data_IF_153435349136
#
_entry.id   IF_153435349136
#
_cell.length_a   1.000
_cell.length_b   1.000
_cell.length_c   1.000
_cell.angle_alpha   90.00
_cell.angle_beta   90.00
_cell.angle_gamma   90.00
#
_symmetry.space_group_name_H-M   'P 1'
#
loop_
_entity.id
_entity.type
_entity.pdbx_description
1 polymer ?
#
# COMPACT_ATOMS: atom_id res chain seq x y z
N UNK A 1 8.47 21.22 -17.13
CA UNK A 1 9.14 19.96 -16.22
C UNK A 1 8.80 18.71 -16.77
N UNK A 2 9.53 18.12 -17.04
CA UNK A 2 9.74 16.63 -17.36
C UNK A 2 9.68 15.34 -16.28
N UNK A 3 8.27 15.43 -15.43
CA UNK A 3 7.88 14.55 -14.53
C UNK A 3 8.16 13.21 -14.22
N UNK A 4 8.32 12.61 -16.15
CA UNK A 4 8.40 11.23 -16.06
C UNK A 4 10.22 11.18 -15.75
N UNK A 5 10.90 11.69 -17.02
CA UNK A 5 12.36 11.68 -16.57
C UNK A 5 12.84 11.92 -14.58
N UNK A 6 12.22 13.08 -14.09
CA UNK A 6 12.29 13.16 -12.65
C UNK A 6 12.18 11.89 -11.62
N UNK A 7 10.69 11.21 -11.81
CA UNK A 7 10.54 9.91 -11.03
C UNK A 7 11.42 8.97 -11.65
N UNK A 8 11.76 8.86 -13.24
CA UNK A 8 12.87 7.32 -13.37
C UNK A 8 14.08 8.01 -12.78
N UNK A 9 14.70 8.93 -12.63
CA UNK A 9 15.99 9.38 -12.32
C UNK A 9 16.08 9.35 -10.59
N UNK A 10 15.22 9.46 -10.17
CA UNK A 10 15.03 9.23 -8.64
C UNK A 10 14.79 7.71 -8.49
N UNK A 11 15.35 7.11 -9.01
CA UNK A 11 14.24 5.67 -8.90
C UNK A 11 15.66 4.81 -9.71
N UNK A 12 16.46 5.42 -10.71
CA UNK A 12 17.20 4.75 -11.65
C UNK A 12 16.76 3.82 -12.44
N UNK A 13 15.96 3.89 -12.89
CA UNK A 13 14.99 3.65 -13.95
C UNK A 13 15.57 4.33 -15.32
N UNK A 14 15.74 3.64 -16.40
CA UNK A 14 15.97 4.36 -18.03
C UNK A 14 14.80 4.93 -18.24
N UNK A 15 14.86 6.25 -19.13
CA UNK A 15 13.87 7.14 -19.58
C UNK A 15 13.58 6.79 -20.98
N UNK A 16 13.81 5.26 -21.45
CA UNK A 16 13.61 5.00 -22.88
C UNK A 16 12.41 3.81 -22.60
N UNK A 17 11.82 3.42 -21.25
CA UNK A 17 10.40 3.25 -21.51
C UNK A 17 9.51 3.37 -22.32
N UNK A 18 8.51 2.76 -22.92
CA UNK A 18 7.48 3.33 -23.91
C UNK A 18 6.29 3.29 -22.34
N UNK A 19 5.73 4.37 -22.22
CA UNK A 19 4.80 4.64 -21.07
C UNK A 19 3.32 5.35 -21.95
N UNK A 20 2.26 4.75 -21.88
CA UNK A 20 0.81 5.41 -21.86
C UNK A 20 0.70 6.49 -21.22
N UNK A 21 -0.51 7.45 -21.40
CA UNK A 21 -0.68 8.51 -20.74
C UNK A 21 -0.98 8.25 -19.07
N UNK A 22 -1.68 6.84 -18.66
CA UNK A 22 -2.26 6.55 -17.47
C UNK A 22 -0.79 6.83 -16.46
N UNK A 23 0.27 5.75 -17.27
CA UNK A 23 1.22 5.50 -16.90
C UNK A 23 2.20 7.30 -16.14
N UNK A 24 2.13 8.08 -17.62
CA UNK A 24 2.58 9.59 -17.10
C UNK A 24 2.22 10.62 -16.06
N UNK A 25 0.54 10.45 -16.52
CA UNK A 25 -0.25 10.93 -15.19
C UNK A 25 0.12 10.46 -13.45
N UNK A 26 -0.04 9.26 -13.91
CA UNK A 26 0.46 8.44 -12.04
C UNK A 26 1.90 8.84 -11.63
N UNK A 27 2.63 9.19 -12.33
CA UNK A 27 4.09 9.37 -12.35
C UNK A 27 4.17 10.67 -11.60
N UNK A 28 3.52 11.86 -12.48
CA UNK A 28 3.13 13.15 -12.36
C UNK A 28 2.65 13.51 -10.68
N UNK A 29 1.71 12.51 -10.86
CA UNK A 29 0.64 12.68 -9.07
C UNK A 29 1.38 12.56 -8.64
N UNK A 30 1.94 11.68 -8.10
CA UNK A 30 3.30 11.15 -6.96
C UNK A 30 3.94 12.05 -6.80
N UNK A 31 4.90 12.60 -8.03
CA UNK A 31 6.04 13.42 -7.64
C UNK A 31 5.36 15.09 -6.68
N UNK A 32 3.82 15.22 -7.98
CA UNK A 32 3.50 16.68 -7.86
C UNK A 32 3.09 17.01 -6.18
N UNK A 33 2.10 15.84 -5.51
CA UNK A 33 1.49 15.48 -4.57
C UNK A 33 2.91 15.78 -3.17
N UNK A 34 4.08 14.53 -3.50
CA UNK A 34 5.15 15.09 -2.89
C UNK A 34 5.66 16.07 -3.17
N UNK A 35 5.72 16.85 -3.98
CA UNK A 35 6.21 18.38 -3.82
C UNK A 35 5.56 19.66 -2.78
N UNK A 36 4.66 19.33 -3.12
CA UNK A 36 3.78 20.28 -2.57
C UNK A 36 3.68 20.18 -0.89
N UNK A 37 3.88 19.02 -0.76
CA UNK A 37 4.12 18.70 0.86
C UNK A 37 5.43 18.63 1.77
N UNK A 38 6.16 18.26 0.75
CA UNK A 38 7.76 19.59 1.14
C UNK A 38 7.42 20.65 1.27
N UNK A 39 6.97 21.44 0.32
CA UNK A 39 7.13 22.72 0.63
C UNK A 39 6.18 23.50 1.78
N UNK A 40 4.97 22.67 1.65
CA UNK A 40 3.70 23.09 2.48
C UNK A 40 4.38 22.80 4.22
N UNK A 41 4.96 21.52 4.22
CA UNK A 41 5.79 21.08 5.70
C UNK A 41 6.92 22.17 6.09
N UNK A 42 7.48 22.48 5.25
CA UNK A 42 8.69 23.24 5.13
C UNK A 42 7.98 24.52 5.60
N UNK A 43 7.20 25.35 4.84
CA UNK A 43 6.52 26.72 5.23
C UNK A 43 5.60 26.58 6.26
N UNK A 44 5.35 25.62 7.06
CA UNK A 44 4.79 25.74 8.38
C UNK A 44 5.29 24.96 9.71
N UNK A 45 6.98 24.28 9.23
CA UNK A 45 7.57 23.87 10.15
C UNK A 45 7.60 24.28 11.91
N UNK A 46 7.72 26.12 11.82
CA UNK A 46 7.78 26.38 13.31
C UNK A 46 6.65 26.35 13.98
N UNK A 47 5.40 25.63 13.46
CA UNK A 47 4.41 25.62 14.20
C UNK A 47 4.15 24.24 14.61
N UNK A 48 4.70 22.56 13.31
CA UNK A 48 4.30 21.67 13.31
C UNK A 48 5.25 21.14 14.51
N UNK A 49 6.80 21.94 14.42
CA UNK A 49 7.65 21.30 15.49
C UNK A 49 6.91 21.16 16.87
N UNK A 50 5.50 21.55 17.16
CA UNK A 50 5.04 21.80 18.70
C UNK A 50 3.74 20.47 18.59
N UNK A 51 3.96 20.12 17.59
CA UNK A 51 2.86 18.93 17.35
C UNK A 51 2.91 17.73 17.64
N UNK A 52 2.06 16.87 19.06
CA UNK A 52 3.01 15.78 19.49
C UNK A 52 3.44 14.86 18.82
N UNK A 53 2.99 13.93 17.81
CA UNK A 53 3.10 13.38 16.56
C UNK A 53 2.80 13.91 15.24
N UNK A 54 3.69 14.88 15.30
CA UNK A 54 3.91 15.35 13.72
C UNK A 54 4.69 14.72 12.76
N UNK A 55 5.71 14.99 13.42
CA UNK A 55 7.03 14.13 13.01
C UNK A 55 6.32 12.48 12.80
N UNK A 56 5.90 12.06 13.77
CA UNK A 56 5.71 10.23 13.37
C UNK A 56 4.49 10.04 11.87
N UNK A 57 3.50 11.00 12.21
CA UNK A 57 2.86 10.63 11.04
C UNK A 57 3.16 11.44 9.73
N UNK A 58 4.27 12.77 10.02
CA UNK A 58 5.64 12.53 8.57
C UNK A 58 6.00 11.34 8.13
N UNK A 59 6.65 10.70 8.94
CA UNK A 59 6.97 9.07 8.15
C UNK A 59 6.12 8.72 8.25
N UNK A 60 5.15 8.47 8.31
CA UNK A 60 4.01 7.48 7.87
C UNK A 60 3.81 7.99 6.48
N UNK A 61 3.49 9.23 6.33
CA UNK A 61 3.44 10.19 4.78
C UNK A 61 4.75 9.56 3.89
N UNK A 62 5.64 10.00 4.67
CA UNK A 62 6.89 9.15 3.76
C UNK A 62 7.00 7.42 3.21
N UNK A 63 6.90 6.63 4.36
CA UNK A 63 6.17 5.40 4.16
C UNK A 63 5.50 5.09 2.83
N UNK A 64 4.26 5.78 3.22
CA UNK A 64 3.52 5.80 2.28
C UNK A 64 3.45 6.44 0.80
N UNK A 65 4.46 7.50 0.46
CA UNK A 65 4.96 7.71 -0.60
C UNK A 65 6.00 6.83 -1.18
N UNK A 66 6.55 6.22 -0.38
CA UNK A 66 7.63 5.02 -0.91
C UNK A 66 7.29 3.97 -1.11
N UNK A 67 6.27 3.07 -0.64
CA UNK A 67 5.34 2.02 -1.43
C UNK A 67 4.28 2.53 -2.29
N UNK A 68 3.85 3.44 -2.36
CA UNK A 68 3.25 4.38 -3.72
C UNK A 68 3.58 4.04 -4.67
N UNK A 69 5.12 4.96 -4.76
CA UNK A 69 6.18 5.21 -5.59
C UNK A 69 6.76 3.45 -6.21
N UNK A 70 6.57 2.30 -5.25
CA UNK A 70 7.29 0.93 -5.55
C UNK A 70 6.56 0.12 -6.42
N UNK A 71 5.28 0.51 -5.48
CA UNK A 71 3.81 -0.10 -6.65
C UNK A 71 4.19 0.32 -8.52
N UNK A 72 4.33 1.55 -8.45
CA UNK A 72 4.43 1.78 -9.86
C UNK A 72 5.55 1.65 -10.65
N UNK A 73 6.90 1.82 -9.60
CA UNK A 73 7.64 1.15 -10.56
C UNK A 73 7.61 0.06 -10.82
N UNK A 74 7.51 -0.89 -9.81
CA UNK A 74 7.09 -2.37 -10.43
C UNK A 74 6.23 -2.48 -11.57
N UNK A 75 5.40 -2.11 -11.78
CA UNK A 75 4.23 -2.10 -12.38
C UNK A 75 4.74 -1.72 -13.77
N UNK A 76 5.84 -0.73 -13.77
CA UNK A 76 7.08 -0.30 -15.18
C UNK A 76 7.66 -1.38 -15.38
N UNK A 77 8.62 -1.74 -15.13
CA UNK A 77 9.29 -3.17 -15.22
C UNK A 77 9.07 -3.98 -15.32
N UNK A 78 7.77 -4.07 -15.76
CA UNK A 78 6.89 -5.41 -15.97
C UNK A 78 6.67 -6.09 -14.77
N UNK A 79 7.11 -6.31 -13.53
CA UNK A 79 6.83 -7.07 -12.71
C UNK A 79 5.44 -6.85 -11.87
N UNK A 80 4.22 -7.52 -12.72
CA UNK A 80 2.91 -7.09 -12.48
C UNK A 80 2.08 -7.25 -11.17
N UNK A 81 3.23 -9.00 -10.89
CA UNK A 81 2.38 -9.21 -9.43
C UNK A 81 3.27 -8.61 -8.21
N UNK A 82 4.37 -8.24 -8.36
CA UNK A 82 4.91 -7.60 -7.02
C UNK A 82 4.30 -5.91 -6.89
N UNK A 83 3.72 -5.46 -8.38
CA UNK A 83 2.99 -4.30 -8.45
C UNK A 83 1.62 -4.44 -7.20
N UNK A 84 1.21 -5.32 -7.41
CA UNK A 84 -0.20 -5.17 -6.91
C UNK A 84 0.26 -5.82 -5.33
N UNK A 85 1.47 -6.48 -4.97
CA UNK A 85 1.22 -7.16 -3.67
C UNK A 85 1.52 -5.15 -2.53
N UNK A 86 2.25 -4.38 -3.70
CA UNK A 86 2.74 -3.32 -3.32
C UNK A 86 1.78 -2.66 -3.04
N UNK A 87 0.82 -2.14 -3.75
CA UNK A 87 -0.48 -1.66 -4.16
C UNK A 87 -0.92 -2.09 -2.93
N UNK A 88 -1.31 -3.33 -2.37
CA UNK A 88 -1.97 -3.55 -1.12
C UNK A 88 -1.07 -2.82 -0.30
N UNK A 89 -0.04 -3.38 0.25
CA UNK A 89 1.17 -1.98 1.21
C UNK A 89 0.51 -0.60 1.54
N UNK A 90 0.87 -0.35 -0.09
CA UNK A 90 0.19 1.37 -0.04
C UNK A 90 -0.70 1.83 0.47
N UNK A 91 -1.78 0.46 -0.41
CA UNK A 91 -3.35 1.29 0.55
C UNK A 91 -3.33 0.77 1.93
N UNK A 92 -2.68 0.04 2.37
CA UNK A 92 -2.54 -0.08 3.96
C UNK A 92 -1.82 1.03 4.90
N UNK A 93 -0.61 1.50 3.87
CA UNK A 93 -0.05 2.58 4.47
C UNK A 93 -1.11 3.97 5.10
N UNK A 94 -1.35 3.91 3.52
CA UNK A 94 -2.26 5.10 3.13
C UNK A 94 -3.73 5.38 3.95
N UNK A 95 -4.55 4.38 4.41
CA UNK A 95 -5.54 4.19 5.32
C UNK A 95 -4.99 4.20 7.07
N UNK A 96 -3.77 4.09 7.38
CA UNK A 96 -3.50 3.73 8.42
C UNK A 96 -2.72 5.35 9.02
N UNK A 97 -2.26 6.15 7.64
CA UNK A 97 -2.28 7.33 8.04
C UNK A 97 -3.60 8.41 7.75
N UNK A 98 -4.57 7.68 7.14
CA UNK A 98 -5.70 8.51 7.05
C UNK A 98 -6.32 8.19 8.47
N UNK A 99 -6.70 6.81 9.11
CA UNK A 99 -6.52 6.89 10.40
C UNK A 99 -6.63 7.66 11.32
N UNK A 100 -5.08 7.74 11.88
CA UNK A 100 -3.89 8.09 12.77
C UNK A 100 -3.81 9.64 12.13
N UNK A 101 -4.02 10.33 11.34
CA UNK A 101 -4.62 11.18 11.42
C UNK A 101 -6.13 12.35 11.38
N UNK A 102 -6.89 11.16 12.20
CA UNK A 102 -8.60 11.23 12.22
C UNK A 102 -8.67 11.47 13.54
N UNK A 103 -9.11 12.43 14.02
CA UNK A 103 -9.34 12.85 15.23
C UNK A 103 -8.44 12.51 16.57
N UNK A 104 -8.02 12.50 17.07
CA UNK A 104 -7.33 12.21 18.24
C UNK A 104 -6.01 11.42 17.95
N UNK A 105 -5.55 12.54 17.32
CA UNK A 105 -4.17 11.31 16.87
C UNK A 105 -2.96 11.18 17.51
N UNK A 106 -2.92 11.63 18.62
CA UNK A 106 -2.10 11.19 19.75
C UNK A 106 -2.00 9.91 20.37
N UNK A 107 -3.08 9.78 20.70
CA UNK A 107 -4.08 8.94 21.21
C UNK A 107 -4.59 7.17 19.78
N UNK A 108 -4.56 7.87 18.59
CA UNK A 108 -4.17 6.67 17.80
C UNK A 108 -2.74 6.37 17.28
N UNK A 109 -1.90 7.35 17.51
CA UNK A 109 -0.08 6.64 17.32
C UNK A 109 0.02 6.06 18.65
N UNK A 110 0.00 6.40 19.59
CA UNK A 110 0.21 5.68 20.87
C UNK A 110 -0.20 4.27 20.47
N UNK A 111 -1.54 4.09 20.80
CA UNK A 111 -2.34 2.65 20.27
C UNK A 111 -1.67 2.05 18.74
N UNK A 112 -1.20 2.53 17.83
CA UNK A 112 -0.20 2.14 16.93
C UNK A 112 1.08 1.30 17.30
N UNK A 113 2.07 1.92 18.31
CA UNK A 113 3.05 1.43 18.91
C UNK A 113 3.07 0.56 19.98
N UNK A 114 1.90 0.45 20.65
CA UNK A 114 1.39 -0.19 21.87
C UNK A 114 1.00 -1.42 21.12
N UNK A 115 0.33 -1.39 19.70
CA UNK A 115 -0.07 -3.08 19.04
C UNK A 115 1.02 -3.38 18.49
N UNK A 116 2.00 -2.74 17.84
CA UNK A 116 3.35 -3.13 17.48
C UNK A 116 4.32 -4.14 18.53
N UNK A 117 4.51 -3.25 19.52
CA UNK A 117 5.10 -3.97 20.68
C UNK A 117 4.73 -5.67 21.20
N UNK A 118 2.97 -5.19 21.99
CA UNK A 118 2.28 -6.67 21.74
C UNK A 118 2.18 -7.53 20.96
N UNK A 119 2.49 -7.05 19.62
CA UNK A 119 2.58 -7.96 18.88
C UNK A 119 4.39 -8.56 18.55
N UNK A 120 5.01 -7.98 18.49
CA UNK A 120 6.19 -8.67 18.57
C UNK A 120 6.53 -9.66 20.02
N UNK A 121 6.35 -9.13 21.04
CA UNK A 121 6.06 -9.99 22.11
C UNK A 121 5.63 -11.18 22.16
N UNK A 122 4.59 -11.61 21.62
CA UNK A 122 3.39 -12.10 20.83
C UNK A 122 3.97 -14.01 19.99
N UNK A 123 4.60 -13.04 19.17
CA UNK A 123 5.31 -13.85 18.62
C UNK A 123 6.66 -14.31 19.10
N UNK A 124 7.51 -13.39 19.75
CA UNK A 124 8.96 -14.05 20.83
C UNK A 124 8.00 -15.18 21.45
N UNK A 125 7.36 -14.90 22.35
CA UNK A 125 6.60 -16.26 23.17
C UNK A 125 6.16 -16.87 21.98
N UNK A 126 5.54 -16.98 20.85
CA UNK A 126 5.05 -18.23 20.16
C UNK A 126 6.43 -18.83 19.60
N UNK A 127 7.61 -18.37 19.51
CA UNK A 127 8.81 -18.64 18.67
C UNK A 127 9.53 -19.54 20.01
N UNK A 128 9.46 -18.95 20.98
CA UNK A 128 9.92 -19.57 22.63
C UNK A 128 9.40 -20.77 22.04
N UNK A 129 7.70 -20.92 22.16
CA UNK A 129 7.45 -22.18 22.28
C UNK A 129 7.70 -23.17 21.15
N UNK A 130 7.46 -22.58 20.61
CA UNK A 130 7.85 -23.78 18.66
C UNK A 130 9.52 -24.71 19.07
N UNK A 131 10.67 -23.15 19.58
CA UNK A 131 11.47 -23.89 19.56
C UNK A 131 11.91 -24.83 21.01
N UNK A 132 11.12 -25.01 22.25
CA UNK A 132 11.35 -25.76 22.88
C UNK A 132 10.62 -26.85 22.74
N UNK A 133 9.69 -26.99 21.63
CA UNK A 133 8.76 -28.09 21.17
C UNK A 133 9.75 -28.81 20.29
N UNK A 134 10.73 -28.36 19.47
CA UNK A 134 11.87 -28.67 18.31
C UNK A 134 12.33 -30.25 19.28
N UNK A 135 13.29 -31.02 18.39
CA UNK A 135 13.89 -32.07 18.54
C UNK A 135 15.03 -32.03 17.77
N UNK A 136 15.63 -30.50 18.06
CA UNK A 136 16.44 -29.62 17.70
C UNK A 136 17.93 -30.00 18.51
N UNK A 137 19.20 -29.87 18.10
CA UNK A 137 20.17 -29.92 19.30
C UNK A 137 20.33 -28.81 20.05
N UNK A 138 20.49 -28.94 21.45
CA UNK A 138 20.14 -28.35 22.42
C UNK A 138 21.04 -26.78 21.97
N UNK A 139 22.56 -26.89 21.42
CA UNK A 139 23.12 -25.89 21.13
C UNK A 139 22.10 -24.50 20.50
N UNK A 140 21.81 -24.92 19.38
CA UNK A 140 20.54 -24.38 18.65
C UNK A 140 19.50 -23.69 19.56
N UNK A 141 19.01 -24.68 19.83
CA UNK A 141 17.78 -24.15 21.13
C UNK A 141 18.18 -23.06 21.47
N UNK A 142 19.59 -22.86 22.57
CA UNK A 142 20.45 -21.94 23.11
C UNK A 142 20.35 -20.65 22.42
N UNK A 143 20.87 -20.60 21.13
CA UNK A 143 21.21 -19.54 20.37
C UNK A 143 19.80 -19.07 19.91
N UNK A 144 18.74 -19.98 19.86
CA UNK A 144 17.52 -19.27 19.61
C UNK A 144 16.95 -18.65 20.89
N UNK A 145 17.13 -19.19 21.63
CA UNK A 145 16.87 -18.14 23.53
C UNK A 145 17.53 -16.96 23.44
N UNK A 146 18.98 -16.99 22.81
CA UNK A 146 19.46 -15.64 23.07
C UNK A 146 19.68 -14.52 22.23
N UNK A 147 18.62 -14.89 20.67
CA UNK A 147 18.19 -13.90 20.16
C UNK A 147 16.52 -13.53 20.52
N UNK A 148 15.89 -14.28 21.41
CA UNK A 148 14.23 -13.68 21.89
C UNK A 148 14.93 -13.43 22.92
N UNK A 149 15.80 -13.77 23.90
CA UNK A 149 16.12 -12.50 25.10
C UNK A 149 16.79 -10.92 24.62
N UNK A 150 17.35 -10.66 23.55
CA UNK A 150 17.61 -9.54 22.96
C UNK A 150 16.74 -8.92 22.46
N UNK A 151 15.70 -9.74 21.32
CA UNK A 151 14.68 -9.36 21.14
C UNK A 151 13.65 -8.53 22.24
N UNK A 152 13.53 -8.98 23.64
CA UNK A 152 12.59 -8.40 24.38
C UNK A 152 13.29 -7.43 25.16
N UNK A 153 14.69 -7.34 25.37
CA UNK A 153 15.47 -6.19 25.48
C UNK A 153 15.45 -5.06 24.75
N UNK A 154 15.39 -5.24 23.35
CA UNK A 154 15.38 -4.18 22.53
C UNK A 154 13.79 -3.47 22.76
N UNK A 155 12.78 -4.71 22.82
CA UNK A 155 11.38 -4.31 22.98
C UNK A 155 11.15 -3.05 24.00
N UNK A 156 11.65 -3.18 25.19
CA UNK A 156 12.05 -2.62 26.88
C UNK A 156 12.56 -1.57 26.17
N UNK A 157 13.50 -1.52 25.79
CA UNK A 157 13.99 -0.23 25.02
C UNK A 157 13.13 0.74 24.33
N UNK A 158 12.94 0.35 23.60
CA UNK A 158 11.85 1.19 22.56
C UNK A 158 10.49 1.97 23.20
N UNK A 159 9.17 1.00 24.13
CA UNK A 159 8.58 1.06 24.82
C UNK A 159 9.00 1.66 25.86
N UNK A 160 10.17 2.29 26.15
CA UNK A 160 10.66 2.93 27.69
C UNK A 160 11.01 4.42 26.88
N UNK A 161 11.67 4.89 25.72
CA UNK A 161 12.04 5.72 24.79
C UNK A 161 10.70 6.01 24.61
N UNK A 162 9.63 5.64 24.43
CA UNK A 162 8.40 5.84 23.63
C UNK A 162 7.75 6.73 24.67
N UNK A 163 7.80 6.00 26.38
CA UNK A 163 7.53 6.85 27.18
C UNK A 163 7.80 8.18 27.54
N UNK A 164 8.74 8.01 28.00
CA UNK A 164 10.04 9.28 27.93
C UNK A 164 9.87 10.56 26.86
N UNK A 165 9.91 10.01 26.00
CA UNK A 165 9.56 10.83 24.83
C UNK A 165 8.49 11.75 24.97
N UNK A 166 7.32 11.07 25.21
CA UNK A 166 5.77 11.29 25.21
C UNK A 166 5.76 12.29 26.90
N UNK A 167 6.16 11.99 27.85
CA UNK A 167 6.18 12.13 28.88
C UNK A 167 6.90 13.97 28.96
N UNK A 168 7.80 13.90 28.13
CA UNK A 168 8.71 15.18 27.70
C UNK A 168 7.45 16.23 27.60
N UNK A 169 6.46 15.78 26.65
CA UNK A 169 5.75 16.58 26.08
C UNK A 169 4.07 16.69 26.75
N UNK A 170 4.20 16.04 28.17
CA UNK A 170 3.12 16.17 28.59
C UNK A 170 2.08 15.29 28.53
N UNK A 171 2.47 14.37 28.20
CA UNK A 171 1.51 13.08 27.70
C UNK A 171 2.01 11.63 28.05
N UNK A 172 0.62 11.41 28.77
CA UNK A 172 0.93 10.32 29.67
C UNK A 172 1.17 8.92 28.95
N UNK A 173 2.18 8.19 28.17
CA UNK A 173 1.87 6.85 27.18
C UNK A 173 1.29 5.58 28.26
N UNK A 174 1.22 5.60 29.24
CA UNK A 174 0.08 4.62 29.85
C UNK A 174 -1.22 4.96 30.31
N UNK A 175 -2.15 5.89 30.62
CA UNK A 175 -2.85 6.55 31.25
C UNK A 175 -4.21 6.72 29.77
N UNK A 176 -3.64 6.53 28.34
CA UNK A 176 -4.45 6.52 27.13
C UNK A 176 -5.24 5.30 26.79
N UNK A 177 -6.01 5.06 27.21
CA UNK A 177 -6.67 3.87 26.96
C UNK A 177 -6.99 3.53 25.59
N UNK A 178 -7.25 2.81 24.75
CA UNK A 178 -7.29 2.33 23.32
C UNK A 178 -6.30 1.25 22.68
N UNK A 179 -6.77 0.15 21.43
CA UNK A 179 -6.41 -0.19 21.11
C UNK A 179 -6.65 0.36 19.41
N UNK A 180 -4.83 -0.21 18.60
CA UNK A 180 -5.32 -0.09 17.57
C UNK A 180 -6.09 -0.96 16.50
N UNK A 181 -7.73 -0.17 16.02
CA UNK A 181 -8.56 -1.45 15.29
C UNK A 181 -8.12 -2.14 14.58
N UNK A 182 -8.73 -3.67 14.30
CA UNK A 182 -8.27 -4.21 12.79
C UNK A 182 -8.46 -3.30 11.59
N UNK A 183 -7.67 -3.76 10.52
CA UNK A 183 -7.31 -3.26 8.98
C UNK A 183 -8.94 -2.58 8.60
N UNK A 184 -9.86 -3.52 8.99
CA UNK A 184 -11.60 -3.22 8.69
C UNK A 184 -12.10 -2.62 9.31
N UNK A 185 -11.95 -2.30 10.77
CA UNK A 185 -12.19 -1.36 11.31
C UNK A 185 -12.11 0.08 11.21
N UNK A 186 -10.62 0.43 10.43
CA UNK A 186 -9.81 0.88 10.29
C UNK A 186 -10.46 2.02 9.08
N UNK A 187 -10.52 1.17 7.92
CA UNK A 187 -11.73 1.67 6.82
C UNK A 187 -12.88 2.00 6.86
N UNK A 188 -13.67 1.35 8.27
CA UNK A 188 -15.06 1.75 8.21
C UNK A 188 -14.91 2.96 9.09
N UNK A 189 -13.63 3.03 9.60
CA UNK A 189 -13.60 4.81 10.29
C UNK A 189 -13.89 6.10 9.94
N UNK A 190 -12.81 5.51 8.74
CA UNK A 190 -12.42 6.66 7.45
C UNK A 190 -13.65 6.72 6.10
N UNK A 191 -14.96 5.96 6.89
CA UNK A 191 -15.74 5.68 5.86
C UNK A 191 -15.69 4.98 4.59
N UNK A 192 -14.49 3.94 4.22
CA UNK A 192 -14.31 3.08 3.17
C UNK A 192 -14.32 2.13 2.94
N UNK A 193 -15.32 1.54 3.76
CA UNK A 193 -16.01 0.15 4.11
C UNK A 193 -15.83 -0.71 2.63
N UNK A 194 -16.80 0.46 1.37
CA UNK A 194 -16.85 -0.36 0.20
C UNK A 194 -15.60 -0.73 -0.14
N UNK A 195 -14.41 0.56 -0.28
CA UNK A 195 -12.87 0.27 -0.74
C UNK A 195 -12.33 -1.27 -0.18
N UNK A 196 -12.65 -1.27 1.13
CA UNK A 196 -12.26 -2.28 1.70
C UNK A 196 -12.62 -3.66 1.10
N UNK A 197 -13.72 -3.64 0.87
CA UNK A 197 -14.54 -4.93 0.51
C UNK A 197 -14.44 -5.29 -1.25
N UNK A 198 -14.10 -4.41 -1.73
CA UNK A 198 -14.01 -4.30 -3.61
C UNK A 198 -12.28 -4.01 -4.02
N UNK A 199 -11.60 -3.45 -2.88
CA UNK A 199 -10.32 -3.36 -3.46
C UNK A 199 -9.30 -4.34 -2.51
N UNK A 200 -9.44 -3.76 -1.40
CA UNK A 200 -8.22 -3.97 -0.24
C UNK A 200 -8.32 -5.71 -0.13
N UNK A 201 -9.60 -6.40 -0.05
CA UNK A 201 -9.64 -7.61 0.03
C UNK A 201 -9.05 -8.32 -1.07
N UNK A 202 -9.57 -8.22 -2.33
CA UNK A 202 -9.18 -8.50 -3.71
C UNK A 202 -7.92 -8.65 -3.53
N UNK A 203 -7.10 -7.52 -3.21
CA UNK A 203 -5.48 -7.52 -3.09
C UNK A 203 -4.84 -7.99 -1.79
N UNK A 204 -5.48 -8.90 -0.82
CA UNK A 204 -4.84 -9.89 0.11
C UNK A 204 -4.67 -11.11 0.10
N UNK A 205 -6.08 -11.31 -1.41
CA UNK A 205 -5.35 -13.05 -2.48
C UNK A 205 -4.26 -12.68 -3.30
N UNK A 206 -4.18 -11.54 -3.86
CA UNK A 206 -2.76 -11.17 -4.78
C UNK A 206 -1.36 -11.31 -3.97
N UNK A 207 -1.53 -11.41 -2.73
CA UNK A 207 0.30 -11.22 -2.20
C UNK A 207 0.45 -12.54 -2.05
N UNK A 208 0.08 -13.49 -2.42
CA UNK A 208 -0.02 -15.15 -2.50
C UNK A 208 -0.02 -15.83 -3.46
N UNK A 209 0.54 -16.70 -4.01
CA UNK A 209 0.66 -17.39 -5.41
C UNK A 209 -0.93 -17.92 -5.53
N UNK A 210 -1.60 -16.66 -6.11
CA UNK A 210 -3.33 -16.81 -6.29
C UNK A 210 -3.43 -18.04 -6.77
N UNK A 211 -4.56 -18.68 -6.71
CA UNK A 211 -5.28 -19.63 -7.58
C UNK A 211 -5.46 -19.67 -8.78
N UNK A 212 -6.45 -18.31 -8.64
CA UNK A 212 -6.96 -18.05 -9.96
C UNK A 212 -6.11 -17.71 -10.60
N UNK A 213 -4.75 -16.68 -10.94
CA UNK A 213 -3.79 -16.87 -12.15
C UNK A 213 -3.18 -18.38 -11.97
N UNK A 214 -2.91 -19.28 -11.25
CA UNK A 214 -2.44 -20.35 -11.27
C UNK A 214 -3.97 -20.81 -12.40
N UNK A 215 -5.00 -21.00 -12.10
CA UNK A 215 -6.03 -21.55 -12.95
C UNK A 215 -5.64 -21.09 -14.39
N UNK A 216 -5.99 -20.00 -14.14
CA UNK A 216 -5.76 -19.02 -15.54
C UNK A 216 -4.78 -19.44 -16.54
N UNK A 217 -3.39 -19.70 -16.12
CA UNK A 217 -2.49 -20.33 -16.87
C UNK A 217 -2.39 -21.59 -16.80
N UNK A 218 -3.24 -22.06 -16.62
CA UNK A 218 -3.54 -23.59 -16.71
C UNK A 218 -4.66 -23.77 -18.15
N UNK A 219 -5.76 -22.92 -17.56
CA UNK A 219 -6.58 -22.99 -18.74
C UNK A 219 -5.86 -22.31 -20.20
N UNK A 220 -5.17 -21.49 -20.00
CA UNK A 220 -4.53 -20.69 -21.36
C UNK A 220 -3.38 -21.89 -22.29
N UNK A 221 -2.92 -22.81 -21.39
CA UNK A 221 -2.30 -24.26 -21.89
C UNK A 221 -3.34 -25.30 -22.49
N UNK A 222 -4.17 -25.30 -21.76
CA UNK A 222 -5.38 -26.14 -22.42
C UNK A 222 -6.14 -25.75 -23.54
N UNK A 223 -6.98 -24.61 -23.29
CA UNK A 223 -7.62 -24.18 -24.18
C UNK A 223 -6.62 -23.42 -25.42
N UNK A 224 -6.37 -24.72 -26.71
CA UNK A 224 -6.01 -23.71 -27.89
C UNK A 224 -7.56 -23.93 -28.71
N UNK A 225 -7.66 -22.05 -29.47
CA UNK A 225 -8.83 -21.96 -29.84
C UNK A 225 -8.35 -21.86 -31.35
N UNK A 226 -8.90 -22.59 -32.43
CA UNK A 226 -9.09 -22.74 -33.71
C UNK A 226 -9.27 -20.93 -34.60
N UNK A 227 -8.01 -20.74 -35.33
CA UNK A 227 -8.43 -18.89 -35.83
C UNK A 227 -7.96 -18.04 -35.55
N UNK A 228 -7.72 -17.98 -33.84
CA UNK A 228 -7.01 -16.70 -33.35
C UNK A 228 -5.44 -17.37 -33.09
N UNK A 229 -4.37 -16.91 -33.43
CA UNK A 229 -3.11 -17.00 -33.22
C UNK A 229 -3.05 -17.69 -32.10
N UNK A 230 -1.90 -18.72 -32.33
CA UNK A 230 -1.54 -19.70 -31.33
C UNK A 230 -1.21 -19.45 -30.05
N UNK A 231 -1.46 -18.52 -29.05
CA UNK A 231 -1.58 -17.86 -28.04
C UNK A 231 -2.83 -16.71 -27.64
N UNK A 232 -4.14 -16.80 -28.55
CA UNK A 232 -4.80 -15.65 -28.15
C UNK A 232 -5.74 -15.84 -26.43
N UNK A 233 -5.45 -16.44 -26.00
CA UNK A 233 -6.63 -16.92 -24.87
C UNK A 233 -5.71 -15.96 -23.75
N UNK A 234 -3.78 -16.68 -23.81
CA UNK A 234 -3.07 -16.17 -22.92
C UNK A 234 -2.96 -14.72 -23.30
N UNK A 235 -2.96 -14.40 -24.00
CA UNK A 235 -2.59 -12.49 -24.67
C UNK A 235 -4.07 -11.88 -24.02
N UNK A 236 -4.98 -12.51 -23.97
CA UNK A 236 -6.10 -11.78 -23.28
C UNK A 236 -5.86 -11.84 -21.90
N UNK A 237 -5.78 -12.80 -21.31
CA UNK A 237 -5.46 -12.77 -19.99
C UNK A 237 -4.27 -11.97 -19.33
N UNK A 238 -2.91 -11.88 -20.17
CA UNK A 238 -2.35 -11.41 -19.64
C UNK A 238 -2.75 -9.43 -19.81
N UNK A 239 -3.26 -9.38 -21.29
CA UNK A 239 -4.19 -7.96 -21.06
C UNK A 239 -4.67 -7.44 -20.03
N UNK A 240 -5.67 -8.41 -19.77
CA UNK A 240 -6.52 -8.52 -18.40
C UNK A 240 -5.90 -8.16 -17.19
N UNK A 241 -4.68 -8.56 -17.00
CA UNK A 241 -4.04 -8.57 -15.87
C UNK A 241 -3.35 -7.42 -15.54
N UNK A 242 -2.71 -6.93 -17.12
CA UNK A 242 -2.40 -5.80 -17.27
C UNK A 242 -3.56 -4.36 -16.57
N UNK A 243 -3.98 -4.38 -17.33
CA UNK A 243 -5.33 -2.90 -16.50
C UNK A 243 -5.62 -3.50 -15.61
N UNK A 244 -5.86 -4.71 -15.09
CA UNK A 244 -6.23 -4.58 -13.53
C UNK A 244 -5.39 -3.90 -12.45
N UNK A 245 -4.15 -4.34 -12.92
CA UNK A 245 -2.96 -3.77 -12.01
C UNK A 245 -3.06 -2.55 -12.42
N UNK A 246 -2.78 -1.93 -13.47
CA UNK A 246 -2.60 -0.56 -13.72
C UNK A 246 -3.82 0.26 -12.57
N UNK A 247 -5.03 -0.35 -13.06
CA UNK A 247 -6.01 0.03 -11.93
C UNK A 247 -6.01 0.19 -10.63
N UNK A 248 -5.68 -0.99 -10.36
CA UNK A 248 -4.66 -1.24 -8.81
C UNK A 248 -4.02 -0.58 -8.61
N UNK A 249 -2.66 0.20 -9.34
CA UNK A 249 -1.70 1.17 -8.81
C UNK A 249 -2.59 2.53 -8.83
N UNK A 250 -3.39 3.11 -9.69
CA UNK A 250 -3.73 4.04 -9.94
C UNK A 250 -4.95 3.76 -8.72
N UNK A 251 -5.46 3.20 -8.00
CA UNK A 251 -6.10 3.41 -6.93
C UNK A 251 -5.31 3.56 -6.00
N UNK A 252 -4.53 2.49 -5.96
CA UNK A 252 -3.21 3.11 -4.46
C UNK A 252 -3.07 4.63 -4.44
N UNK A 253 -2.71 5.36 -5.50
CA UNK A 253 -2.31 6.53 -5.75
C UNK A 253 -3.34 7.44 -4.99
N UNK A 254 -4.46 7.24 -5.84
CA UNK A 254 -5.82 7.89 -5.06
C UNK A 254 -5.72 7.82 -3.66
N UNK A 255 -5.75 6.23 -2.89
CA UNK A 255 -5.47 6.53 -1.50
C UNK A 255 -4.25 7.63 -0.77
N UNK A 256 -3.39 7.01 -1.82
CA UNK A 256 -2.04 8.15 -1.02
C UNK A 256 -2.29 10.01 -1.06
N UNK A 257 -2.82 10.10 -2.30
CA UNK A 257 -3.46 11.64 -2.29
C UNK A 257 -4.60 11.70 -1.16
N UNK A 258 -5.30 11.26 -1.18
CA UNK A 258 -6.28 11.33 -0.06
C UNK A 258 -5.88 11.08 1.56
N UNK A 259 -4.98 10.18 1.50
CA UNK A 259 -4.17 9.85 2.63
C UNK A 259 -3.16 11.74 3.00
N UNK A 260 -3.03 11.98 2.45
CA UNK A 260 -2.14 13.16 2.26
C UNK A 260 -3.22 14.18 2.42
N UNK A 261 -4.09 14.39 1.79
CA UNK A 261 -4.94 15.46 2.01
C UNK A 261 -5.29 15.32 3.95
N UNK A 262 -5.95 14.26 4.13
CA UNK A 262 -6.13 14.22 5.66
C UNK A 262 -4.86 14.80 6.77
N UNK A 263 -3.89 14.30 6.35
CA UNK A 263 -2.64 14.31 7.12
C UNK A 263 -2.63 16.06 7.10
N UNK A 264 -2.78 16.47 5.99
CA UNK A 264 -1.86 18.25 6.26
C UNK A 264 -3.60 19.14 6.98
N UNK A 265 -4.50 18.39 6.48
CA UNK A 265 -5.76 19.07 7.29
C UNK A 265 -5.93 18.84 8.75
N UNK A 266 -5.28 17.69 9.10
CA UNK A 266 -5.29 17.90 10.60
C UNK A 266 -4.25 18.81 11.57
N UNK A 267 -3.21 19.03 10.58
CA UNK A 267 -2.57 20.15 11.30
C UNK A 267 -3.12 21.69 10.35
N UNK A 268 -4.23 21.89 10.14
CA UNK A 268 -5.01 22.87 9.84
C UNK A 268 -4.31 23.60 8.35
N UNK A 269 -3.30 22.57 7.80
CA UNK A 269 -2.65 23.46 6.07
C UNK A 269 -3.73 23.25 5.57
N UNK A 270 -4.08 24.22 4.56
CA UNK A 270 -4.89 24.52 3.95
C UNK A 270 -4.90 23.28 2.51
N UNK A 271 -5.76 22.70 2.32
CA UNK A 271 -5.28 21.30 1.35
C UNK A 271 -6.33 21.71 -0.13
N UNK A 272 -7.42 22.33 -0.48
CA UNK A 272 -8.41 22.74 -1.39
C UNK A 272 -7.78 23.24 -2.68
N UNK A 273 -7.03 24.10 -2.68
CA UNK A 273 -6.09 24.55 -3.55
C UNK A 273 -5.26 23.82 -4.38
N UNK A 274 -4.51 22.84 -3.97
CA UNK A 274 -3.13 22.10 -3.98
C UNK A 274 -3.34 20.56 -4.00
N UNK A 275 -4.25 19.91 -2.80
CA UNK A 275 -4.23 18.51 -3.06
C UNK A 275 -5.56 18.17 -3.34
N UNK A 276 -6.31 18.78 -3.36
CA UNK A 276 -8.27 18.89 -4.02
C UNK A 276 -8.29 18.24 -5.56
N UNK A 277 -7.57 19.10 -6.52
CA UNK A 277 -7.75 19.00 -7.75
C UNK A 277 -6.97 18.12 -8.26
N UNK A 278 -5.90 17.52 -7.34
CA UNK A 278 -4.83 16.62 -8.08
C UNK A 278 -5.65 14.63 -7.48
N UNK A 279 -6.79 14.90 -6.18
CA UNK A 279 -7.22 13.90 -6.20
C UNK A 279 -8.57 13.73 -7.31
N UNK A 280 -8.98 14.80 -7.88
CA UNK A 280 -10.15 14.94 -8.49
C UNK A 280 -9.68 14.10 -9.76
N UNK A 281 -8.65 14.55 -10.31
CA UNK A 281 -7.93 14.21 -11.74
C UNK A 281 -7.61 12.93 -11.41
N UNK A 282 -7.19 12.32 -10.40
CA UNK A 282 -6.45 10.78 -10.15
C UNK A 282 -7.95 9.86 -10.23
N UNK A 283 -9.46 10.30 -9.35
CA UNK A 283 -10.24 9.37 -9.85
C UNK A 283 -10.67 9.73 -10.74
N UNK A 284 -10.80 10.53 -12.20
CA UNK A 284 -11.07 10.96 -12.86
C UNK A 284 -10.13 9.99 -14.21
N UNK A 285 -9.03 9.80 -13.88
CA UNK A 285 -8.32 9.17 -14.88
C UNK A 285 -8.64 7.68 -14.58
N UNK A 286 -8.91 7.10 -12.78
CA UNK A 286 -9.23 5.75 -12.82
C UNK A 286 -10.51 5.01 -13.12
N UNK A 287 -11.41 6.42 -13.14
CA UNK A 287 -13.38 6.21 -14.12
C UNK A 287 -12.63 5.93 -15.83
N UNK A 288 -11.90 7.14 -16.31
CA UNK A 288 -11.45 6.74 -17.84
C UNK A 288 -11.07 5.07 -18.27
N UNK A 289 -9.75 5.08 -17.16
CA UNK A 289 -9.15 3.74 -17.64
C UNK A 289 -10.46 2.57 -17.39
N UNK A 290 -10.84 2.29 -16.83
CA UNK A 290 -12.61 1.93 -16.57
C UNK A 290 -13.18 1.33 -17.36
N UNK A 291 -13.50 2.30 -18.11
CA UNK A 291 -14.14 3.00 -19.02
C UNK A 291 -13.53 2.07 -20.42
N UNK A 292 -12.94 2.26 -20.69
CA UNK A 292 -11.34 2.35 -21.74
C UNK A 292 -11.15 0.43 -22.30
N UNK A 293 -11.13 0.25 -20.91
CA UNK A 293 -10.46 -1.13 -20.58
C UNK A 293 -12.01 -2.45 -21.32
N UNK A 294 -12.92 -2.09 -20.59
CA UNK A 294 -13.83 -2.78 -20.64
C UNK A 294 -14.12 -3.03 -21.52
N UNK A 295 -14.00 -2.55 -23.15
CA UNK A 295 -13.98 -2.58 -24.39
C UNK A 295 -13.02 -3.61 -24.84
N UNK A 296 -12.28 -3.33 -24.52
CA UNK A 296 -10.51 -3.94 -24.56
C UNK A 296 -10.93 -5.32 -24.44
N UNK A 297 -11.22 -5.77 -23.23
CA UNK A 297 -11.10 -7.05 -22.59
C UNK A 297 -12.17 -8.05 -22.88
N UNK A 298 -13.54 -7.29 -23.11
CA UNK A 298 -14.61 -7.89 -23.00
C UNK A 298 -14.66 -8.63 -24.58
N UNK A 299 -13.71 -8.49 -25.78
CA UNK A 299 -13.79 -8.46 -26.73
C UNK A 299 -13.20 -9.92 -26.62
N UNK A 300 -12.01 -10.50 -26.48
CA UNK A 300 -10.99 -11.60 -26.30
C UNK A 300 -11.63 -12.19 -25.56
N UNK A 301 -11.85 -12.66 -24.38
CA UNK A 301 -12.20 -13.52 -23.52
C UNK A 301 -14.01 -14.14 -23.85
N UNK A 302 -14.67 -13.20 -24.35
CA UNK A 302 -16.27 -13.68 -24.65
C UNK A 302 -16.22 -14.80 -26.27
N UNK A 303 -14.96 -13.96 -27.00
CA UNK A 303 -14.80 -14.35 -28.45
C UNK A 303 -14.60 -16.04 -28.19
N UNK A 304 -13.39 -16.14 -27.52
CA UNK A 304 -12.57 -17.12 -26.90
C UNK A 304 -13.57 -18.60 -26.71
N UNK A 305 -14.80 -17.91 -25.48
CA UNK A 305 -15.68 -19.21 -24.87
C UNK A 305 -16.55 -19.28 -26.09
N UNK A 306 -17.12 -18.07 -26.66
CA UNK A 306 -18.21 -18.22 -27.38
C UNK A 306 -17.36 -19.33 -28.38
N UNK A 307 -16.15 -19.40 -29.06
CA UNK A 307 -15.96 -20.07 -29.87
C UNK A 307 -15.51 -21.79 -30.20
N UNK A 308 -15.19 -21.90 -28.25
CA UNK A 308 -15.21 -23.29 -27.64
C UNK A 308 -16.78 -24.05 -27.35
N UNK A 309 -17.74 -22.98 -27.31
CA UNK A 309 -18.95 -23.58 -27.37
C UNK A 309 -19.66 -24.16 -28.35
N UNK A 310 -19.28 -23.55 -29.55
CA UNK A 310 -19.36 -24.39 -30.96
C UNK A 310 -19.21 -25.24 -31.46
N UNK A 311 -17.97 -25.70 -31.15
CA UNK A 311 -17.53 -26.91 -31.64
C UNK A 311 -18.14 -28.71 -31.19
N UNK A 312 -20.03 -28.53 -31.21
CA UNK A 312 -20.86 -29.70 -30.98
C UNK A 312 -21.64 -29.78 -32.51
#
# INVERSE_FOLDING_TARGET
>A
MNWLCIFFTKRGISSEIDTNEYILEAAKTIELTHDIVTNLVRNNIDRLQYEPVWSILHDMYLKCHEFTSGSLTSFLVAHISSAEALCRTAIESAVNLQYASYGDDVGNVIAYFRLYLATERDQNKSWLKSVEKSNGPNEEKEYHRDCIRKKYENLDVCENALRESFSIMGIDFDSRRGSWPSIFDRFCKINKEIDYRTIYAALCSQAHNDPEDILNNLMSRIIQIDGIEENGYAQAVEIEQYFFSLNMVLTAISFYVEATAMYLAKYNIPVSKNIIPILIKTKDLIIDLQTNSKSRIANPVRLAIQASLTKE
#
